data_IF_839080409735
#
_entry.id   IF_839080409735
#
_cell.length_a   1.000
_cell.length_b   1.000
_cell.length_c   1.000
_cell.angle_alpha   90.00
_cell.angle_beta   90.00
_cell.angle_gamma   90.00
#
_symmetry.space_group_name_H-M   'P 1'
#
loop_
_entity.id
_entity.type
_entity.pdbx_description
1 polymer ?
#
# COMPACT_ATOMS: atom_id res chain seq x y z
N UNK A 1 -19.35 26.99 -24.07
CA UNK A 1 -20.28 27.15 -23.41
C UNK A 1 -19.42 26.05 -21.93
N UNK A 2 -19.46 26.45 -21.01
CA UNK A 2 -18.90 25.71 -19.85
C UNK A 2 -20.11 25.07 -19.27
N UNK A 3 -20.76 23.44 -20.04
CA UNK A 3 -22.04 23.05 -19.31
C UNK A 3 -22.11 22.80 -17.73
N UNK A 4 -20.90 22.89 -17.05
CA UNK A 4 -20.53 22.32 -15.95
C UNK A 4 -21.03 23.85 -14.75
N UNK A 5 -20.08 25.25 -15.26
CA UNK A 5 -20.80 26.46 -14.86
C UNK A 5 -22.50 26.95 -14.65
N UNK A 6 -23.08 25.94 -15.40
CA UNK A 6 -24.87 26.28 -15.23
C UNK A 6 -25.00 24.85 -14.11
N UNK A 7 -24.50 24.04 -13.46
CA UNK A 7 -25.04 23.48 -12.54
C UNK A 7 -25.24 23.77 -11.40
N UNK A 8 -26.28 23.18 -10.70
CA UNK A 8 -26.13 23.71 -9.06
C UNK A 8 -24.74 22.79 -8.31
N UNK A 9 -24.94 23.58 -7.08
CA UNK A 9 -23.72 23.18 -6.94
C UNK A 9 -24.06 21.58 -6.04
N UNK A 10 -24.72 21.47 -5.71
CA UNK A 10 -25.05 20.09 -5.21
C UNK A 10 -24.65 18.86 -5.90
N UNK A 11 -24.98 19.55 -7.46
CA UNK A 11 -24.82 18.11 -8.89
C UNK A 11 -23.06 18.24 -8.78
N UNK A 12 -22.76 19.49 -8.78
CA UNK A 12 -21.29 19.83 -8.70
C UNK A 12 -20.47 18.84 -8.24
N UNK A 13 -20.63 19.26 -6.60
CA UNK A 13 -20.09 18.06 -5.66
C UNK A 13 -20.35 16.71 -5.89
N UNK A 14 -21.67 16.18 -5.93
CA UNK A 14 -21.49 14.79 -6.42
C UNK A 14 -21.07 13.89 -7.56
N UNK A 15 -20.39 15.14 -8.70
CA UNK A 15 -19.69 14.37 -9.72
C UNK A 15 -18.10 15.04 -9.21
N UNK A 16 -17.83 16.12 -8.85
CA UNK A 16 -16.46 16.15 -8.08
C UNK A 16 -15.96 15.23 -7.29
N UNK A 17 -16.99 14.97 -6.02
CA UNK A 17 -16.53 13.36 -5.52
C UNK A 17 -16.55 12.29 -6.06
N UNK A 18 -16.81 11.94 -7.05
CA UNK A 18 -16.60 10.67 -7.94
C UNK A 18 -15.35 10.60 -8.84
N UNK A 19 -14.92 11.69 -8.96
CA UNK A 19 -13.74 11.80 -9.87
C UNK A 19 -12.48 11.62 -9.47
N UNK A 20 -11.21 11.84 -10.19
CA UNK A 20 -10.05 11.19 -9.12
C UNK A 20 -9.69 12.66 -8.70
N UNK A 21 -8.79 12.71 -7.39
CA UNK A 21 -8.21 14.30 -7.06
C UNK A 21 -7.31 14.89 -7.68
N UNK A 22 -6.90 14.33 -8.90
CA UNK A 22 -6.30 14.83 -10.16
C UNK A 22 -7.05 15.65 -11.09
N UNK A 23 -8.05 14.94 -11.39
CA UNK A 23 -9.71 15.81 -11.78
C UNK A 23 -10.33 16.66 -10.97
N UNK A 24 -10.41 16.86 -9.96
CA UNK A 24 -10.56 17.63 -9.41
C UNK A 24 -9.99 18.89 -9.00
N UNK A 25 -8.71 18.76 -9.08
CA UNK A 25 -7.98 19.42 -8.71
C UNK A 25 -7.99 20.53 -10.21
N UNK A 26 -7.93 19.77 -11.54
CA UNK A 26 -8.23 20.43 -13.08
C UNK A 26 -9.12 20.94 -13.26
N UNK A 27 -10.09 20.82 -12.48
CA UNK A 27 -11.58 20.98 -12.49
C UNK A 27 -11.51 22.54 -11.68
N UNK A 28 -10.48 23.04 -10.32
CA UNK A 28 -10.47 23.79 -10.18
C UNK A 28 -10.07 24.95 -10.88
N UNK A 29 -9.07 24.63 -11.90
CA UNK A 29 -8.28 25.68 -12.95
C UNK A 29 -9.38 26.27 -14.24
N UNK A 30 -10.59 25.76 -13.92
CA UNK A 30 -11.32 25.86 -15.68
C UNK A 30 -12.30 27.08 -15.19
N UNK A 31 -12.86 27.32 -14.06
CA UNK A 31 -13.64 28.48 -13.42
C UNK A 31 -13.86 28.60 -11.96
N UNK A 32 -14.60 30.14 -11.65
CA UNK A 32 -14.52 30.15 -10.24
C UNK A 32 -15.51 29.66 -9.47
N UNK A 33 -16.60 28.72 -9.80
CA UNK A 33 -18.00 27.92 -9.34
C UNK A 33 -17.23 27.25 -9.37
N UNK A 34 -16.53 26.52 -9.98
CA UNK A 34 -15.71 24.81 -10.21
C UNK A 34 -14.41 24.87 -9.16
N UNK A 35 -14.02 25.69 -8.87
CA UNK A 35 -12.81 26.14 -7.64
C UNK A 35 -13.76 26.26 -6.38
N UNK A 36 -14.39 26.93 -6.15
CA UNK A 36 -15.41 26.86 -5.02
C UNK A 36 -15.89 25.65 -4.49
N UNK A 37 -16.22 24.71 -5.42
CA UNK A 37 -16.53 23.12 -5.13
C UNK A 37 -15.66 22.05 -5.07
N UNK A 38 -14.24 22.59 -5.91
CA UNK A 38 -13.06 21.46 -5.98
C UNK A 38 -12.31 21.74 -5.02
N UNK A 39 -12.41 23.37 -3.88
CA UNK A 39 -11.74 22.96 -2.87
C UNK A 39 -12.55 22.48 -1.28
N UNK A 40 -13.90 22.53 -1.96
CA UNK A 40 -14.76 21.66 0.05
C UNK A 40 -14.37 21.31 0.07
N UNK A 41 -14.56 21.07 1.64
CA UNK A 41 -14.12 19.93 2.33
C UNK A 41 -15.40 18.86 1.65
N UNK A 42 -16.55 19.15 1.44
CA UNK A 42 -17.63 17.88 0.70
C UNK A 42 -17.21 16.95 -0.28
N UNK A 43 -16.58 17.64 -1.19
CA UNK A 43 -15.64 16.68 -1.79
C UNK A 43 -14.73 16.28 -1.25
N UNK A 44 -13.51 16.67 -0.90
CA UNK A 44 -12.08 16.04 0.05
C UNK A 44 -12.60 14.70 1.06
N UNK A 45 -13.73 15.08 1.54
CA UNK A 45 -14.03 13.67 2.75
C UNK A 45 -14.14 12.43 1.87
N UNK A 46 -14.28 12.46 0.36
CA UNK A 46 -14.52 11.33 0.12
C UNK A 46 -13.19 10.70 -0.35
N UNK A 47 -12.11 11.49 -0.46
CA UNK A 47 -11.32 11.03 -0.99
C UNK A 47 -9.82 10.36 0.14
N UNK A 48 -10.55 10.97 1.71
CA UNK A 48 -9.79 10.57 2.64
C UNK A 48 -10.62 8.91 3.00
N UNK A 49 -9.70 8.08 4.06
CA UNK A 49 -10.10 6.98 4.50
C UNK A 49 -11.03 7.15 5.37
N UNK A 50 -12.04 6.39 6.24
CA UNK A 50 -13.18 6.27 6.68
C UNK A 50 -12.56 6.84 8.08
N UNK A 51 -11.71 6.25 8.50
CA UNK A 51 -11.11 6.52 9.99
C UNK A 51 -10.12 7.87 10.07
N UNK A 52 -10.03 9.18 8.77
CA UNK A 52 -9.60 10.32 8.87
C UNK A 52 -9.81 11.33 9.91
N UNK A 53 -10.83 11.18 10.45
CA UNK A 53 -10.77 11.25 11.98
C UNK A 53 -10.31 11.28 12.72
N UNK A 54 -9.53 10.21 13.44
CA UNK A 54 -9.26 9.30 14.27
C UNK A 54 -7.60 9.57 13.95
N UNK A 55 -7.31 9.62 12.88
CA UNK A 55 -5.96 9.67 11.81
C UNK A 55 -5.43 11.50 12.48
N UNK A 56 -6.21 12.49 11.80
CA UNK A 56 -6.12 13.66 12.13
C UNK A 56 -5.91 14.50 13.71
N UNK A 57 -6.61 13.58 14.75
CA UNK A 57 -6.43 13.57 16.00
C UNK A 57 -5.04 12.67 16.40
N UNK A 58 -5.09 12.37 16.15
CA UNK A 58 -3.77 11.40 16.65
C UNK A 58 -2.49 12.00 16.23
N UNK A 59 -2.30 12.68 15.46
CA UNK A 59 -0.96 13.65 15.23
C UNK A 59 -1.06 14.47 15.43
N UNK A 60 -2.44 15.43 14.96
CA UNK A 60 -2.15 17.19 15.52
C UNK A 60 -3.62 17.57 15.01
N UNK A 61 -4.17 17.70 16.02
CA UNK A 61 -5.76 18.31 16.42
C UNK A 61 -6.18 19.64 15.40
N UNK A 62 -5.03 20.38 15.32
CA UNK A 62 -4.58 22.18 15.16
C UNK A 62 -4.27 22.24 13.91
N UNK A 63 -3.68 21.31 13.41
CA UNK A 63 -2.76 21.50 12.09
C UNK A 63 -3.53 21.93 10.52
N UNK A 64 -4.64 21.79 10.56
CA UNK A 64 -5.42 21.72 9.30
C UNK A 64 -7.07 22.21 9.39
N UNK A 65 -6.96 23.11 8.19
CA UNK A 65 -7.89 24.29 8.60
C UNK A 65 -9.01 23.52 7.49
N UNK A 66 -8.65 22.44 6.32
CA UNK A 66 -9.15 21.72 5.28
C UNK A 66 -9.10 20.38 5.46
N UNK A 67 -9.98 19.37 4.64
CA UNK A 67 -9.31 18.31 4.01
C UNK A 67 -8.89 18.22 2.82
N UNK A 68 -8.39 18.67 2.36
CA UNK A 68 -7.55 19.15 1.16
C UNK A 68 -6.04 19.16 1.75
N UNK A 69 -5.87 19.80 2.67
CA UNK A 69 -4.58 20.13 3.41
C UNK A 69 -4.34 18.77 4.42
N UNK A 70 -5.44 18.68 4.90
CA UNK A 70 -4.85 17.23 5.06
C UNK A 70 -4.46 15.47 4.46
N UNK A 71 -5.62 15.77 3.55
CA UNK A 71 -5.24 14.81 2.05
C UNK A 71 -3.69 14.95 1.81
N UNK A 72 -2.98 16.43 1.49
CA UNK A 72 -1.89 16.46 0.85
C UNK A 72 -0.77 15.77 1.74
N UNK A 73 -1.23 15.93 3.31
CA UNK A 73 -0.10 15.41 4.22
C UNK A 73 -0.12 13.98 4.34
N UNK A 74 -1.30 13.34 4.10
CA UNK A 74 -1.30 12.25 4.41
C UNK A 74 -0.50 11.60 2.87
N UNK A 75 -0.71 12.10 1.89
CA UNK A 75 -0.07 11.77 0.78
C UNK A 75 1.58 12.18 0.50
N UNK A 76 1.94 12.96 1.22
CA UNK A 76 3.35 12.89 1.23
C UNK A 76 4.39 12.26 2.89
N UNK A 77 3.34 11.74 3.93
CA UNK A 77 4.05 11.59 5.36
C UNK A 77 3.04 9.91 5.49
N UNK A 78 4.31 9.29 5.95
CA UNK A 78 4.00 7.81 6.37
C UNK A 78 3.72 7.86 7.49
N UNK A 79 2.13 7.22 7.45
CA UNK A 79 1.77 7.35 9.09
C UNK A 79 1.94 5.97 9.78
N UNK A 80 2.12 5.66 10.88
CA UNK A 80 2.00 4.85 12.03
C UNK A 80 0.52 4.69 13.03
N UNK A 81 0.26 3.53 12.81
CA UNK A 81 -1.01 2.76 12.87
C UNK A 81 -0.32 1.50 13.97
N UNK A 82 -0.25 2.05 14.96
CA UNK A 82 0.50 0.92 16.10
C UNK A 82 1.98 1.11 15.44
N UNK A 83 2.26 -0.62 14.95
CA UNK A 83 3.31 -0.84 14.05
C UNK A 83 3.90 -0.26 12.95
N UNK A 84 2.71 -0.41 12.06
CA UNK A 84 2.83 -0.32 10.96
C UNK A 84 2.41 0.98 10.30
N UNK A 85 3.61 1.01 8.92
CA UNK A 85 3.71 2.33 7.92
C UNK A 85 2.72 2.69 7.07
N UNK A 86 1.93 3.20 7.06
CA UNK A 86 1.29 3.69 5.69
C UNK A 86 0.65 5.01 5.14
N UNK A 87 0.21 4.94 4.00
CA UNK A 87 0.14 6.72 3.28
C UNK A 87 -0.47 6.40 2.74
N UNK A 88 -0.94 7.40 2.08
CA UNK A 88 -2.11 7.43 1.04
C UNK A 88 -1.86 7.65 -0.61
N UNK A 89 -2.25 6.73 -0.95
CA UNK A 89 -1.98 6.68 -2.56
C UNK A 89 -2.76 7.87 -3.19
N UNK A 90 -1.77 9.11 -4.16
CA UNK A 90 -1.98 10.18 -4.33
C UNK A 90 -2.85 10.37 -5.56
N UNK A 91 -2.96 9.51 -6.39
CA UNK A 91 -3.94 9.27 -7.53
C UNK A 91 -5.60 8.72 -7.32
N UNK A 92 -5.66 7.77 -6.05
CA UNK A 92 -6.75 6.84 -5.97
C UNK A 92 -7.19 6.82 -4.33
N UNK A 93 -6.43 7.98 -3.93
CA UNK A 93 -7.07 8.34 -2.76
C UNK A 93 -7.20 6.55 -0.96
N UNK A 94 -6.57 5.73 -1.91
CA UNK A 94 -6.90 4.92 -0.96
C UNK A 94 -5.20 4.12 -0.42
N UNK A 95 -5.76 3.89 0.73
CA UNK A 95 -4.59 3.42 1.83
C UNK A 95 -3.48 2.53 0.76
N UNK A 96 -2.11 3.09 1.05
CA UNK A 96 -1.08 1.88 0.71
C UNK A 96 -0.44 1.66 2.15
N UNK A 97 -0.54 0.47 2.48
CA UNK A 97 0.12 -0.58 3.61
C UNK A 97 1.48 -0.85 2.97
N UNK A 98 2.32 -0.61 3.98
CA UNK A 98 4.20 -1.40 3.92
C UNK A 98 4.42 -2.05 5.67
N UNK A 99 4.61 -3.41 5.25
CA UNK A 99 4.85 -4.04 6.40
C UNK A 99 6.02 -3.85 6.54
N UNK A 100 6.75 -3.99 7.65
CA UNK A 100 8.47 -3.94 7.48
C UNK A 100 8.91 -5.34 7.82
N UNK A 101 10.12 -5.70 7.79
CA UNK A 101 10.45 -7.09 7.87
C UNK A 101 10.43 -7.71 8.90
N UNK A 102 10.34 -7.02 9.64
CA UNK A 102 10.18 -7.63 11.38
C UNK A 102 8.49 -7.92 11.64
N UNK A 103 7.30 -7.27 10.42
CA UNK A 103 6.44 -8.25 10.52
C UNK A 103 6.26 -9.04 10.08
N UNK A 104 7.00 -9.66 9.12
CA UNK A 104 6.81 -11.00 8.83
C UNK A 104 7.34 -11.80 9.43
N UNK A 105 6.60 -12.95 9.21
CA UNK A 105 6.74 -14.38 9.95
C UNK A 105 7.57 -14.96 8.76
N UNK A 106 8.94 -14.93 8.93
CA UNK A 106 10.25 -15.33 8.68
C UNK A 106 10.25 -16.98 8.96
N UNK A 107 10.57 -18.01 8.08
CA UNK A 107 11.35 -19.44 8.57
C UNK A 107 12.65 -19.22 9.32
N UNK A 108 12.57 -19.30 10.64
CA UNK A 108 13.90 -19.11 11.05
C UNK A 108 14.31 -17.77 11.55
N UNK A 109 13.63 -17.02 11.45
CA UNK A 109 14.15 -15.58 11.27
C UNK A 109 14.59 -14.90 12.84
N UNK A 110 13.61 -15.82 14.00
CA UNK A 110 14.02 -15.70 15.23
C UNK A 110 15.59 -16.16 15.72
N UNK A 111 16.13 -17.02 14.68
CA UNK A 111 17.20 -17.45 15.35
C UNK A 111 18.62 -17.17 14.73
N UNK A 112 19.45 -16.23 15.63
CA UNK A 112 20.81 -15.12 14.97
C UNK A 112 21.59 -16.11 14.24
N UNK A 113 21.55 -17.22 14.55
CA UNK A 113 22.30 -18.17 13.46
C UNK A 113 21.96 -18.87 11.96
N UNK A 114 21.00 -18.22 11.77
CA UNK A 114 20.03 -18.46 10.82
C UNK A 114 19.70 -16.75 9.54
N UNK A 115 19.57 -16.09 10.47
CA UNK A 115 19.01 -14.35 9.85
C UNK A 115 19.81 -13.53 10.60
N UNK A 116 20.78 -12.83 9.97
CA UNK A 116 21.48 -11.72 10.73
C UNK A 116 20.27 -10.38 10.13
N UNK A 117 20.27 -9.47 10.89
CA UNK A 117 18.93 -8.61 10.87
C UNK A 117 19.90 -7.05 10.78
N UNK A 118 19.53 -6.43 9.95
CA UNK A 118 21.11 -5.30 9.68
C UNK A 118 19.85 -3.89 9.49
N UNK A 119 20.20 -3.33 10.41
CA UNK A 119 19.88 -1.86 10.40
C UNK A 119 20.41 -1.06 9.05
N UNK A 120 19.48 -0.32 7.99
CA UNK A 120 19.81 0.36 7.09
C UNK A 120 19.97 1.83 7.75
N UNK A 121 20.89 2.50 6.64
CA UNK A 121 22.12 3.44 7.43
C UNK A 121 20.70 5.15 7.31
N UNK A 122 19.61 4.83 6.70
CA UNK A 122 18.98 5.71 6.29
C UNK A 122 17.20 5.62 6.69
N UNK A 123 17.26 4.73 7.93
CA UNK A 123 15.61 4.62 8.12
C UNK A 123 16.01 4.16 9.96
N UNK A 124 16.01 5.05 10.74
CA UNK A 124 16.33 4.73 12.29
C UNK A 124 15.41 3.37 12.59
N UNK A 125 14.51 3.14 12.11
CA UNK A 125 13.99 1.30 12.69
C UNK A 125 13.59 0.81 11.39
N UNK A 126 14.07 1.07 10.24
CA UNK A 126 14.00 -0.05 9.61
C UNK A 126 15.11 -1.55 9.85
N UNK A 127 15.26 -2.51 10.53
CA UNK A 127 15.61 -3.75 9.84
C UNK A 127 15.34 -4.44 9.05
N UNK A 128 15.95 -5.32 8.19
CA UNK A 128 16.09 -5.87 6.98
C UNK A 128 17.02 -7.26 7.38
N UNK A 129 16.23 -8.41 7.15
CA UNK A 129 16.59 -9.77 7.23
C UNK A 129 17.70 -10.13 6.26
N UNK A 130 19.22 -10.42 6.25
CA UNK A 130 20.15 -10.97 5.34
C UNK A 130 19.64 -12.84 5.05
N UNK A 131 19.85 -13.58 4.13
CA UNK A 131 19.21 -14.76 3.90
C UNK A 131 20.54 -15.17 3.86
N UNK A 132 20.78 -16.50 4.77
CA UNK A 132 22.41 -17.79 4.58
C UNK A 132 22.53 -18.04 3.47
N UNK A 133 23.69 -18.12 3.32
CA UNK A 133 24.60 -18.34 1.78
C UNK A 133 23.80 -20.64 2.41
N UNK A 134 22.44 -20.57 1.12
CA UNK A 134 22.60 -22.09 0.71
C UNK A 134 20.51 -22.56 1.60
N UNK A 135 19.83 -21.89 1.93
CA UNK A 135 18.55 -22.36 2.69
C UNK A 135 17.08 -21.47 1.88
N UNK A 136 16.19 -22.75 1.33
CA UNK A 136 14.85 -22.14 1.15
C UNK A 136 14.42 -20.74 2.46
N UNK A 137 13.58 -20.08 2.18
CA UNK A 137 13.33 -18.99 2.36
C UNK A 137 11.42 -18.85 2.13
N UNK A 138 10.86 -18.93 3.68
CA UNK A 138 9.30 -18.74 3.41
C UNK A 138 8.85 -17.87 4.23
N UNK A 139 8.78 -16.83 3.17
CA UNK A 139 8.24 -15.44 4.21
C UNK A 139 6.93 -15.36 4.03
N UNK A 140 5.98 -14.65 5.58
CA UNK A 140 4.72 -15.08 5.57
C UNK A 140 4.36 -13.22 6.31
N UNK A 141 3.31 -12.75 5.24
CA UNK A 141 2.88 -11.18 5.40
C UNK A 141 1.68 -11.28 5.90
N UNK A 142 0.90 -11.08 7.36
CA UNK A 142 -0.45 -10.83 7.56
C UNK A 142 -0.72 -9.07 7.39
N UNK A 143 -1.87 -8.89 7.14
CA UNK A 143 -2.74 -7.44 7.33
C UNK A 143 -3.91 -8.10 7.35
N UNK A 144 -4.33 -6.99 8.49
CA UNK A 144 -6.13 -6.80 8.87
C UNK A 144 -6.71 -6.30 7.81
N UNK A 145 -7.76 -6.72 7.18
CA UNK A 145 -8.66 -5.94 6.00
C UNK A 145 -9.48 -4.98 7.01
N UNK A 146 -9.21 -4.41 7.93
CA UNK A 146 -9.84 -3.10 8.73
C UNK A 146 -9.07 -2.10 8.08
N UNK A 147 -7.53 -2.37 7.93
CA UNK A 147 -6.53 -1.82 8.02
C UNK A 147 -6.49 -0.68 6.46
N UNK A 148 -7.06 -1.72 5.26
CA UNK A 148 -7.29 -1.31 4.01
C UNK A 148 -8.46 -0.54 3.86
N UNK A 149 -8.25 -0.08 2.51
CA UNK A 149 -9.77 0.51 1.91
C UNK A 149 -10.61 -0.25 1.51
N UNK A 150 -11.99 -0.67 1.85
CA UNK A 150 -13.09 -1.11 0.84
C UNK A 150 -12.99 -0.34 -0.01
N UNK A 151 -13.83 -1.90 -0.82
CA UNK A 151 -13.95 -1.62 -2.13
C UNK A 151 -12.65 -1.47 -3.42
N UNK A 152 -11.90 -2.08 -2.87
CA UNK A 152 -10.61 -2.01 -3.70
C UNK A 152 -9.76 -3.14 -3.27
N UNK A 153 -8.88 -2.96 -5.14
CA UNK A 153 -8.22 -4.57 -5.34
C UNK A 153 -7.09 -3.75 -4.96
N UNK A 154 -6.23 -4.56 -4.10
CA UNK A 154 -4.80 -4.53 -4.00
C UNK A 154 -3.80 -5.53 -4.49
N UNK A 155 -2.61 -4.80 -4.79
CA UNK A 155 -1.39 -5.59 -5.35
C UNK A 155 -0.34 -5.70 -4.33
N UNK A 156 -0.18 -7.00 -3.78
CA UNK A 156 0.73 -7.18 -2.84
C UNK A 156 2.25 -7.28 -3.35
N UNK A 157 3.33 -6.30 -2.89
CA UNK A 157 4.56 -6.62 -3.52
C UNK A 157 5.82 -6.28 -2.55
N UNK A 158 6.34 -7.38 -3.19
CA UNK A 158 7.86 -7.51 -2.18
C UNK A 158 9.12 -6.21 -2.99
N UNK A 159 9.52 -5.62 -1.54
CA UNK A 159 10.55 -4.78 -2.40
C UNK A 159 12.09 -5.46 -1.19
N UNK A 160 12.95 -5.47 -1.92
CA UNK A 160 14.09 -6.29 -1.57
C UNK A 160 15.05 -6.20 -2.38
N UNK A 161 16.53 -6.15 -1.97
CA UNK A 161 18.11 -6.76 -2.72
C UNK A 161 18.37 -7.57 -2.49
N UNK A 162 19.39 -7.67 -3.80
CA UNK A 162 19.76 -8.82 -3.81
C UNK A 162 21.19 -8.13 -3.91
N UNK A 163 22.43 -9.10 -3.45
CA UNK A 163 23.67 -9.07 -3.17
C UNK A 163 24.15 -10.04 -4.52
N UNK A 164 25.41 -9.90 -5.32
CA UNK A 164 25.86 -10.47 -6.42
C UNK A 164 26.57 -11.72 -6.22
N UNK A 165 26.61 -12.18 -4.85
CA UNK A 165 27.04 -13.07 -4.23
C UNK A 165 26.49 -14.34 -3.55
N UNK A 166 25.16 -13.62 -3.40
CA UNK A 166 24.38 -14.69 -2.48
C UNK A 166 23.78 -15.57 -3.86
N UNK A 167 23.97 -16.81 -3.45
CA UNK A 167 22.95 -17.80 -4.10
C UNK A 167 21.71 -17.51 -4.73
N UNK A 168 20.71 -16.97 -4.47
CA UNK A 168 19.59 -16.21 -3.90
C UNK A 168 19.16 -16.31 -6.02
N UNK A 169 18.75 -16.88 -6.92
CA UNK A 169 18.38 -17.06 -7.85
C UNK A 169 17.69 -18.13 -8.22
N UNK A 170 16.26 -17.80 -7.72
CA UNK A 170 15.53 -18.70 -8.16
C UNK A 170 14.21 -18.52 -8.68
N UNK A 171 13.20 -19.22 -8.59
CA UNK A 171 11.97 -18.90 -8.75
C UNK A 171 11.12 -19.69 -7.50
N UNK A 172 9.85 -18.77 -6.95
CA UNK A 172 9.46 -18.26 -5.79
C UNK A 172 8.15 -18.78 -6.04
N UNK A 173 7.58 -18.77 -5.52
CA UNK A 173 5.92 -19.68 -5.35
C UNK A 173 5.25 -18.49 -3.93
N UNK A 174 4.49 -17.86 -5.17
CA UNK A 174 3.56 -16.70 -4.49
C UNK A 174 2.23 -17.00 -3.80
N UNK A 175 1.76 -16.63 -2.65
CA UNK A 175 -0.07 -17.14 -2.58
C UNK A 175 -0.29 -16.08 -2.01
N UNK A 176 -1.69 -15.07 -2.21
CA UNK A 176 -2.36 -13.87 -1.64
C UNK A 176 -3.60 -14.71 -1.42
N UNK A 177 -4.39 -14.86 -0.19
CA UNK A 177 -5.45 -15.57 -0.01
C UNK A 177 -5.85 -14.61 1.34
N UNK A 178 -7.22 -14.77 1.45
CA UNK A 178 -7.60 -13.66 2.11
C UNK A 178 -8.94 -14.54 3.05
N UNK A 179 -8.23 -14.69 4.71
CA UNK A 179 -9.08 -15.35 5.53
C UNK A 179 -10.48 -14.55 6.32
N UNK A 180 -11.10 -14.17 5.46
CA UNK A 180 -12.28 -13.73 5.99
C UNK A 180 -13.87 -14.05 6.01
N UNK A 181 -13.94 -15.11 5.04
CA UNK A 181 -15.13 -15.70 4.95
C UNK A 181 -14.85 -17.84 5.51
N UNK A 182 -16.01 -18.49 6.26
CA UNK A 182 -15.98 -19.51 6.11
C UNK A 182 -16.73 -19.95 4.75
N UNK A 183 -15.91 -20.57 3.72
CA UNK A 183 -16.46 -20.87 2.68
C UNK A 183 -15.81 -20.54 1.14
N UNK A 184 -15.15 -19.41 1.13
CA UNK A 184 -14.90 -18.83 -0.36
C UNK A 184 -13.55 -18.05 -0.40
N UNK A 185 -12.49 -18.49 1.00
CA UNK A 185 -11.23 -17.73 0.29
C UNK A 185 -10.77 -17.87 -0.91
N UNK A 186 -10.84 -16.73 -1.70
CA UNK A 186 -9.93 -16.49 -2.86
C UNK A 186 -8.23 -16.54 -2.44
N UNK A 187 -8.07 -17.07 -3.27
CA UNK A 187 -6.38 -17.83 -2.91
C UNK A 187 -5.81 -17.83 -4.82
N UNK A 188 -4.71 -16.46 -5.17
CA UNK A 188 -4.25 -16.20 -5.92
C UNK A 188 -2.78 -17.04 -5.90
N UNK A 189 -2.28 -17.85 -6.32
CA UNK A 189 -0.81 -18.70 -6.39
C UNK A 189 -0.23 -18.74 -7.98
N UNK A 190 0.80 -17.82 -7.40
CA UNK A 190 1.70 -17.80 -8.48
C UNK A 190 3.10 -17.72 -8.89
N UNK A 191 3.86 -18.22 -9.70
CA UNK A 191 5.19 -18.55 -9.82
C UNK A 191 6.45 -17.24 -10.31
N UNK A 192 6.98 -16.33 -9.50
CA UNK A 192 7.75 -15.18 -10.13
C UNK A 192 8.86 -15.79 -9.96
N UNK A 193 9.48 -15.49 -10.65
CA UNK A 193 11.44 -15.13 -11.11
C UNK A 193 11.65 -14.00 -10.15
N UNK A 194 12.49 -13.87 -9.29
CA UNK A 194 13.21 -13.13 -8.62
C UNK A 194 14.59 -12.70 -8.95
N UNK A 195 14.84 -13.43 -10.16
CA UNK A 195 16.24 -12.93 -10.84
C UNK A 195 16.13 -11.90 -12.26
N UNK A 196 16.79 -10.53 -11.59
CA UNK A 196 17.51 -9.81 -13.45
C UNK A 196 17.89 -10.69 -14.32
N UNK A 197 17.79 -10.56 -15.51
CA UNK A 197 16.56 -9.57 -16.07
C UNK A 197 15.43 -10.87 -16.65
N UNK A 198 15.60 -11.98 -16.27
CA UNK A 198 14.37 -12.85 -16.64
C UNK A 198 13.03 -12.81 -16.17
N UNK A 199 12.79 -11.83 -15.21
CA UNK A 199 11.16 -11.41 -15.09
C UNK A 199 10.73 -9.81 -15.40
N UNK A 200 9.82 -9.80 -15.94
CA UNK A 200 8.98 -8.65 -16.87
C UNK A 200 8.65 -8.00 -15.60
N UNK A 201 8.27 -8.67 -14.69
CA UNK A 201 7.78 -7.96 -13.50
C UNK A 201 8.42 -7.71 -12.39
N UNK A 202 9.67 -7.63 -12.55
CA UNK A 202 10.62 -7.23 -11.57
C UNK A 202 10.76 -5.30 -12.20
N UNK A 203 10.56 -4.94 -11.20
CA UNK A 203 11.14 -3.22 -11.24
C UNK A 203 12.09 -2.60 -10.21
N UNK A 204 13.17 -1.70 -11.31
CA UNK A 204 13.90 -1.51 -10.21
C UNK A 204 13.35 0.07 -9.43
N UNK A 205 14.12 0.44 -8.61
CA UNK A 205 14.13 1.31 -7.57
C UNK A 205 15.04 1.96 -7.53
N UNK A 206 14.99 2.93 -7.00
CA UNK A 206 16.52 3.87 -6.40
C UNK A 206 17.59 2.73 -5.64
N UNK A 207 18.79 3.24 -5.32
CA UNK A 207 19.73 2.73 -4.84
C UNK A 207 19.63 1.32 -4.51
N UNK A 208 19.48 0.44 -6.01
CA UNK A 208 19.85 -0.97 -6.13
C UNK A 208 18.23 -1.99 -5.39
N UNK A 209 17.31 -1.56 -4.46
CA UNK A 209 16.49 -1.55 -4.21
C UNK A 209 15.20 -2.03 -5.42
N UNK A 210 14.58 -3.69 -5.95
CA UNK A 210 13.44 -3.93 -6.37
C UNK A 210 12.07 -4.14 -6.02
N UNK A 211 11.01 -4.25 -7.04
CA UNK A 211 10.00 -4.63 -6.38
C UNK A 211 9.23 -5.46 -7.41
N UNK A 212 8.56 -6.56 -6.61
CA UNK A 212 7.93 -7.54 -7.51
C UNK A 212 6.67 -7.42 -7.07
N UNK A 213 5.63 -8.16 -7.86
CA UNK A 213 4.17 -8.24 -7.39
C UNK A 213 4.11 -9.43 -7.12
N UNK A 214 3.52 -9.84 -5.97
CA UNK A 214 3.56 -11.18 -5.98
C UNK A 214 2.06 -11.81 -5.47
N UNK A 215 0.70 -11.09 -5.44
CA UNK A 215 -0.47 -11.45 -6.29
C UNK A 215 -1.55 -9.74 -5.69
N UNK A 216 -2.76 -10.32 -6.43
CA UNK A 216 -3.55 -9.09 -6.05
C UNK A 216 -4.94 -10.13 -5.26
N UNK A 217 -5.88 -8.86 -4.52
CA UNK A 217 -6.44 -9.44 -3.70
C UNK A 217 -7.49 -8.47 -3.49
N UNK A 218 -9.39 -8.64 -3.35
CA UNK A 218 -9.97 -7.88 -3.51
C UNK A 218 -10.59 -7.29 -1.82
N UNK A 219 -10.63 -6.20 -1.51
CA UNK A 219 -11.45 -5.83 0.16
C UNK A 219 -12.90 -5.92 0.03
N UNK A 220 -13.82 -5.88 -0.13
CA UNK A 220 -14.75 -5.71 0.25
C UNK A 220 -15.76 -4.98 1.00
N UNK A 221 -16.75 -4.38 0.96
CA UNK A 221 -17.42 -3.86 2.03
C UNK A 221 -18.12 -4.62 3.36
N UNK A 222 -17.33 -3.49 4.65
CA UNK A 222 -17.66 -5.02 5.47
C UNK A 222 -16.68 -6.00 6.02
N UNK A 223 -15.50 -5.74 5.38
CA UNK A 223 -14.48 -6.97 5.13
C UNK A 223 -13.61 -6.93 6.65
N UNK A 224 -13.64 -8.08 7.40
CA UNK A 224 -13.09 -7.54 8.53
C UNK A 224 -11.99 -8.50 9.24
N UNK A 225 -11.71 -9.36 7.66
CA UNK A 225 -10.85 -10.59 7.93
C UNK A 225 -9.01 -10.49 7.94
N UNK A 226 -8.37 -11.26 7.77
CA UNK A 226 -6.59 -11.07 7.43
C UNK A 226 -6.51 -12.00 5.59
N UNK A 227 -5.67 -10.49 5.29
CA UNK A 227 -4.93 -11.43 4.06
C UNK A 227 -3.78 -11.64 4.24
N UNK A 228 -3.53 -12.67 4.18
CA UNK A 228 -1.85 -13.31 4.12
C UNK A 228 -1.71 -13.55 2.78
N UNK A 229 -0.21 -12.87 3.09
CA UNK A 229 0.43 -13.07 1.74
C UNK A 229 2.05 -14.14 2.39
N UNK A 230 2.18 -14.97 1.28
CA UNK A 230 3.08 -15.99 1.14
C UNK A 230 4.12 -16.15 -0.01
N UNK A 231 5.42 -15.55 0.75
CA UNK A 231 6.55 -16.07 -0.46
C UNK A 231 7.27 -17.30 -0.21
N UNK A 232 7.32 -18.45 -1.00
CA UNK A 232 8.52 -19.35 -0.63
C UNK A 232 9.41 -20.25 -1.71
N UNK A 233 10.27 -19.95 -1.37
CA UNK A 233 11.56 -20.72 -2.58
C UNK A 233 10.82 -21.83 -3.41
N UNK A 234 11.54 -22.04 -4.44
CA UNK A 234 10.68 -23.45 -4.89
C UNK A 234 12.30 -24.15 -5.42
N UNK A 235 12.63 -25.55 -5.02
CA UNK A 235 13.45 -26.53 -5.36
C UNK A 235 13.90 -26.42 -6.65
N UNK A 236 14.91 -26.32 -7.32
CA UNK A 236 14.79 -26.34 -8.46
C UNK A 236 14.83 -27.76 -9.03
#
# INVERSE_FOLDING_TARGET
MDFLSALPECLLTAILSRLSPRDVCCSAATGKELRSVAESDAVWERFLPSDHGEIGLAYDPVAFSTKKQLYDRLTEMVLYDGERRFKIDKASGKKRVMLEARELAITWGSVPEYWEWIRLPRTRSSEVPEPPEERLFDLKGKIEARLLSPETTYVAYLIFKTWASSGFLGRAKTCVRFAGKKGDGYETTNIVNLEPPKSSHLRKRTEGWMEIALGEFFIGKGDNGEVEIRLMEVEQ
#
